data_IF_922332495144
#
_entry.id   IF_922332495144
#
_cell.length_a   1.000
_cell.length_b   1.000
_cell.length_c   1.000
_cell.angle_alpha   90.00
_cell.angle_beta   90.00
_cell.angle_gamma   90.00
#
_symmetry.space_group_name_H-M   'P 1'
#
loop_
_entity.id
_entity.type
_entity.pdbx_description
1 polymer ?
#
# COMPACT_ATOMS: atom_id res chain seq x y z
N UNK A 1 41.38 -6.59 28.50
CA UNK A 1 41.37 -7.81 27.56
C UNK A 1 40.26 -7.39 26.39
N UNK A 2 41.01 -6.87 25.51
CA UNK A 2 40.15 -6.95 24.26
C UNK A 2 39.12 -7.91 23.77
N UNK A 3 37.95 -8.42 23.80
CA UNK A 3 37.79 -8.92 23.14
C UNK A 3 37.51 -8.39 21.70
N UNK A 4 38.61 -9.67 21.14
CA UNK A 4 38.89 -9.54 19.13
C UNK A 4 37.01 -9.64 19.12
N UNK A 5 36.37 -9.07 18.80
CA UNK A 5 35.20 -9.58 18.15
C UNK A 5 35.67 -10.26 16.45
N UNK A 6 35.31 -11.34 16.76
CA UNK A 6 35.40 -12.35 15.97
C UNK A 6 35.16 -11.70 14.68
N UNK A 7 35.86 -11.67 13.07
CA UNK A 7 35.51 -10.96 11.91
C UNK A 7 34.45 -11.63 10.96
N UNK A 8 33.27 -10.70 11.08
CA UNK A 8 32.07 -11.34 10.69
C UNK A 8 32.47 -11.16 9.01
N UNK A 9 31.51 -12.70 8.31
CA UNK A 9 32.37 -13.01 7.43
C UNK A 9 30.89 -13.74 6.22
N UNK A 10 30.69 -13.51 5.07
CA UNK A 10 30.03 -14.18 4.45
C UNK A 10 30.36 -15.56 3.35
N UNK A 11 30.31 -16.75 3.28
CA UNK A 11 31.35 -17.27 2.63
C UNK A 11 33.06 -17.18 2.94
N UNK A 12 33.84 -16.62 1.80
CA UNK A 12 34.94 -16.42 2.29
C UNK A 12 35.73 -14.68 1.93
N UNK A 13 34.36 -14.48 2.17
CA UNK A 13 34.36 -12.46 2.17
C UNK A 13 34.24 -11.96 3.31
N UNK A 14 35.23 -11.19 3.79
CA UNK A 14 34.91 -10.18 4.82
C UNK A 14 34.04 -9.34 4.79
N UNK A 15 33.03 -8.88 5.95
CA UNK A 15 31.93 -7.73 5.98
C UNK A 15 32.73 -6.36 6.13
N UNK A 16 32.03 -5.38 5.42
CA UNK A 16 33.17 -4.12 5.12
C UNK A 16 32.46 -3.53 7.40
N UNK A 17 33.04 -2.48 7.57
CA UNK A 17 33.03 -1.63 8.87
C UNK A 17 31.18 -1.20 8.51
N UNK A 18 30.95 -1.01 7.66
CA UNK A 18 29.34 -0.53 7.74
C UNK A 18 28.26 -1.74 7.77
N UNK A 19 28.94 -2.69 7.05
CA UNK A 19 27.97 -3.77 7.13
C UNK A 19 27.93 -4.58 8.69
N UNK A 20 29.31 -4.14 9.29
CA UNK A 20 29.26 -4.86 10.91
C UNK A 20 28.55 -3.61 11.83
N UNK A 21 28.42 -2.40 11.91
CA UNK A 21 27.64 -1.39 11.71
C UNK A 21 26.21 -1.57 12.15
N UNK A 22 25.61 -1.68 10.78
CA UNK A 22 24.18 -2.26 10.59
C UNK A 22 24.01 -3.61 11.30
N UNK A 23 24.80 -4.47 10.97
CA UNK A 23 24.22 -5.91 11.68
C UNK A 23 24.41 -5.52 13.56
N UNK A 24 25.53 -4.36 14.40
CA UNK A 24 25.25 -4.00 15.87
C UNK A 24 23.90 -3.70 15.78
N UNK A 25 23.31 -2.62 15.33
CA UNK A 25 22.49 -1.54 15.69
C UNK A 25 21.19 -2.78 15.63
N UNK A 26 21.16 -3.47 14.39
CA UNK A 26 19.73 -4.81 14.65
C UNK A 26 20.01 -5.51 15.69
N UNK A 27 21.25 -6.15 15.98
CA UNK A 27 21.28 -6.62 17.25
C UNK A 27 20.64 -6.11 18.20
N UNK A 28 21.53 -4.77 18.27
CA UNK A 28 20.66 -3.59 19.36
C UNK A 28 19.48 -3.30 19.58
N UNK A 29 18.51 -3.95 18.34
CA UNK A 29 17.16 -3.42 18.62
C UNK A 29 16.58 -2.30 17.87
N UNK A 30 17.54 -1.74 17.28
CA UNK A 30 17.62 -0.75 16.73
C UNK A 30 16.73 -0.24 14.89
N UNK A 31 16.09 0.66 14.91
CA UNK A 31 14.94 1.04 13.54
C UNK A 31 16.58 1.44 12.51
N UNK A 32 17.08 0.28 11.40
CA UNK A 32 18.50 0.92 10.80
C UNK A 32 17.84 1.11 9.22
N UNK A 33 18.25 2.36 8.69
CA UNK A 33 17.95 2.48 7.02
C UNK A 33 19.19 2.84 6.58
N UNK A 34 19.72 1.72 5.39
CA UNK A 34 20.83 1.23 4.78
C UNK A 34 20.45 2.15 3.49
N UNK A 35 21.74 2.58 2.94
CA UNK A 35 21.86 3.20 1.47
C UNK A 35 22.43 2.76 0.82
N UNK A 36 22.34 2.46 -0.49
CA UNK A 36 23.14 1.59 -1.14
C UNK A 36 22.59 1.48 -2.64
N UNK A 37 24.32 2.32 -3.22
CA UNK A 37 23.89 1.55 -4.91
C UNK A 37 24.27 0.59 -5.00
N UNK A 38 23.50 0.13 -6.65
CA UNK A 38 24.00 -1.14 -7.08
C UNK A 38 25.07 -2.18 -7.20
N UNK A 39 25.04 -3.07 -6.45
CA UNK A 39 26.66 -4.43 -6.57
C UNK A 39 27.20 -3.47 -5.29
N UNK A 40 26.69 -2.70 -4.51
CA UNK A 40 27.27 -3.01 -3.23
C UNK A 40 26.97 -3.84 -1.98
N UNK A 41 26.33 -5.21 -2.36
CA UNK A 41 26.74 -6.09 -1.44
C UNK A 41 25.40 -6.29 -0.44
N UNK A 42 24.17 -5.51 -1.23
CA UNK A 42 23.00 -5.66 -0.14
C UNK A 42 22.39 -6.87 0.43
N UNK A 43 22.54 -7.63 -0.56
CA UNK A 43 22.47 -9.05 -0.52
C UNK A 43 23.01 -9.80 0.26
N UNK A 44 24.22 -9.80 0.33
CA UNK A 44 25.39 -9.79 1.50
C UNK A 44 25.30 -9.69 3.02
N UNK A 45 24.90 -8.26 2.81
CA UNK A 45 24.30 -7.47 4.13
C UNK A 45 23.11 -8.45 4.52
N UNK A 46 22.11 -8.55 3.91
CA UNK A 46 20.77 -9.46 4.50
C UNK A 46 21.02 -10.47 5.19
N UNK A 47 22.56 -11.63 4.28
CA UNK A 47 22.51 -12.85 4.89
C UNK A 47 23.27 -12.88 6.13
N UNK A 48 24.04 -11.97 5.91
CA UNK A 48 25.04 -11.26 7.35
C UNK A 48 23.91 -11.02 8.11
N UNK A 49 23.39 -10.17 8.15
CA UNK A 49 22.04 -10.25 9.50
C UNK A 49 21.28 -11.59 9.45
N UNK A 50 20.56 -12.10 8.77
CA UNK A 50 20.28 -13.61 9.05
C UNK A 50 21.29 -14.19 9.87
N UNK A 51 22.69 -14.66 9.34
CA UNK A 51 23.46 -15.57 9.90
C UNK A 51 23.65 -15.11 11.03
N UNK A 52 23.95 -13.68 11.85
CA UNK A 52 24.35 -13.26 12.90
C UNK A 52 23.52 -12.20 14.05
N UNK A 53 22.11 -12.40 13.25
CA UNK A 53 21.14 -12.28 14.29
C UNK A 53 20.68 -13.68 14.70
N UNK A 54 21.12 -14.83 15.24
CA UNK A 54 20.91 -15.80 15.34
C UNK A 54 19.89 -15.61 16.58
N UNK A 55 18.95 -17.09 16.32
CA UNK A 55 17.47 -17.29 17.73
C UNK A 55 16.02 -16.08 17.14
N UNK A 56 16.02 -15.48 16.27
CA UNK A 56 14.73 -14.72 15.59
C UNK A 56 14.58 -15.54 14.51
N UNK A 57 13.28 -15.09 14.48
CA UNK A 57 12.53 -15.66 12.84
C UNK A 57 12.56 -13.85 12.37
N UNK A 58 13.03 -13.96 11.01
CA UNK A 58 12.90 -13.16 10.19
C UNK A 58 11.89 -12.95 9.43
N UNK A 59 11.00 -11.72 8.82
CA UNK A 59 10.39 -11.13 8.09
C UNK A 59 10.91 -10.86 6.71
N UNK A 60 11.27 -10.82 5.05
CA UNK A 60 11.55 -10.12 4.32
C UNK A 60 10.68 -9.89 3.10
N UNK A 61 10.08 -8.60 3.67
CA UNK A 61 9.15 -8.07 2.78
C UNK A 61 9.45 -7.54 1.59
N UNK A 62 8.96 -8.44 0.19
CA UNK A 62 9.37 -7.57 -1.06
C UNK A 62 9.09 -6.95 -2.32
N UNK A 63 9.03 -6.00 -2.77
CA UNK A 63 8.07 -4.91 -3.32
C UNK A 63 7.90 -5.94 -4.37
N UNK A 64 8.16 -7.16 -5.12
CA UNK A 64 7.48 -7.31 -6.39
C UNK A 64 7.86 -8.94 -5.89
N UNK A 65 6.96 -9.60 -7.02
CA UNK A 65 6.54 -11.12 -6.83
C UNK A 65 8.43 -11.90 -7.56
N UNK A 66 8.47 -11.19 -8.55
CA UNK A 66 10.11 -11.64 -8.68
C UNK A 66 11.34 -11.91 -7.53
N UNK A 67 11.35 -10.45 -7.12
CA UNK A 67 12.24 -10.51 -5.82
C UNK A 67 12.22 -11.22 -4.84
N UNK A 68 10.52 -11.85 -4.72
CA UNK A 68 10.20 -12.60 -3.41
C UNK A 68 10.57 -13.97 -3.80
N UNK A 69 10.37 -14.20 -5.60
CA UNK A 69 10.84 -15.46 -5.23
C UNK A 69 12.51 -15.81 -5.19
N UNK A 70 13.37 -14.81 -5.81
CA UNK A 70 14.59 -14.73 -5.41
C UNK A 70 14.97 -14.66 -4.18
N UNK A 71 14.69 -14.07 -3.22
CA UNK A 71 14.52 -14.39 -1.93
C UNK A 71 14.50 -15.47 -1.62
N UNK A 72 13.32 -16.01 -1.83
CA UNK A 72 13.27 -17.48 -1.03
C UNK A 72 14.36 -18.66 -1.96
N UNK A 73 14.96 -18.20 -3.02
CA UNK A 73 16.02 -19.27 -3.24
C UNK A 73 17.10 -18.83 -2.53
N UNK A 74 17.05 -17.96 -2.47
CA UNK A 74 18.52 -17.29 -1.32
C UNK A 74 18.63 -17.87 0.30
N UNK A 75 16.85 -17.75 0.54
CA UNK A 75 17.02 -18.20 1.98
C UNK A 75 16.35 -19.48 2.57
N UNK A 76 16.31 -20.12 1.72
CA UNK A 76 15.87 -22.03 1.56
C UNK A 76 16.74 -22.83 2.97
N UNK A 77 15.84 -23.14 3.68
CA UNK A 77 16.58 -23.42 5.04
C UNK A 77 16.62 -22.50 5.97
N UNK A 78 16.71 -21.42 5.67
CA UNK A 78 16.44 -20.64 6.98
C UNK A 78 15.04 -20.05 7.51
N UNK A 79 15.44 -19.01 8.89
CA UNK A 79 14.33 -18.93 9.62
C UNK A 79 14.13 -17.57 9.47
N UNK A 80 13.46 -17.48 7.90
CA UNK A 80 12.93 -16.23 7.62
C UNK A 80 11.88 -16.54 6.49
N UNK A 81 10.58 -15.61 7.21
CA UNK A 81 9.86 -15.37 6.14
C UNK A 81 9.45 -14.74 5.52
N UNK A 82 8.95 -15.13 3.85
CA UNK A 82 9.13 -14.08 2.68
C UNK A 82 7.77 -13.87 2.20
N UNK A 83 7.70 -12.63 2.02
CA UNK A 83 6.20 -12.27 1.15
C UNK A 83 6.35 -11.09 0.60
N UNK A 84 5.56 -10.81 -0.42
CA UNK A 84 5.15 -9.09 -0.95
C UNK A 84 4.24 -8.72 0.05
N UNK A 85 4.30 -7.16 0.49
CA UNK A 85 3.37 -6.42 0.93
C UNK A 85 2.05 -6.70 1.20
N UNK A 86 1.65 -7.13 -0.37
CA UNK A 86 -0.19 -7.56 -0.73
C UNK A 86 -0.38 -8.76 -0.07
N UNK A 87 0.98 -10.10 -0.14
CA UNK A 87 0.43 -11.27 0.13
C UNK A 87 0.67 -11.64 1.38
N UNK A 88 1.56 -10.79 2.27
CA UNK A 88 1.39 -10.26 3.58
C UNK A 88 0.30 -9.66 4.48
N UNK A 89 -0.34 -9.11 3.73
CA UNK A 89 -1.55 -8.21 4.36
C UNK A 89 -2.65 -9.13 3.79
N UNK A 90 -3.08 -10.06 2.86
CA UNK A 90 -3.95 -10.23 2.61
C UNK A 90 -4.03 -12.02 3.82
N UNK A 91 -2.48 -12.71 3.81
CA UNK A 91 -2.66 -14.03 4.57
C UNK A 91 -2.79 -13.42 6.10
N UNK A 92 -2.87 -12.44 6.63
CA UNK A 92 -2.97 -11.89 7.90
C UNK A 92 -4.40 -11.68 8.13
N UNK A 93 -5.66 -12.18 7.11
CA UNK A 93 -7.02 -11.87 7.28
C UNK A 93 -7.20 -13.47 7.30
N UNK A 94 -8.61 -13.83 8.45
CA UNK A 94 -9.27 -14.69 8.17
C UNK A 94 -9.87 -15.13 7.13
N UNK A 95 -9.81 -16.62 7.08
CA UNK A 95 -10.53 -17.15 5.46
C UNK A 95 -11.23 -16.76 4.72
N UNK A 96 -12.45 -15.88 5.29
CA UNK A 96 -13.86 -15.42 5.01
C UNK A 96 -13.42 -13.97 4.48
N UNK A 97 -12.49 -13.17 5.42
CA UNK A 97 -12.50 -11.99 4.93
C UNK A 97 -11.42 -12.35 3.35
N UNK A 98 -10.24 -12.71 3.20
CA UNK A 98 -9.38 -12.64 2.07
C UNK A 98 -10.46 -13.95 0.83
N UNK A 99 -10.95 -14.66 1.12
CA UNK A 99 -12.24 -15.23 -0.28
C UNK A 99 -12.85 -13.80 -0.52
N UNK A 100 -13.81 -12.71 0.50
CA UNK A 100 -14.44 -11.97 0.24
C UNK A 100 -13.76 -11.02 -1.32
N UNK A 101 -12.33 -10.43 -0.58
CA UNK A 101 -11.47 -9.90 -1.35
C UNK A 101 -10.98 -10.10 -2.51
N UNK A 102 -10.61 -11.54 -2.50
CA UNK A 102 -10.08 -12.06 -3.90
C UNK A 102 -11.41 -11.98 -5.09
N UNK A 103 -12.28 -12.32 -4.56
CA UNK A 103 -13.51 -12.52 -5.48
C UNK A 103 -14.05 -11.04 -6.28
N UNK A 104 -13.68 -9.95 -5.33
CA UNK A 104 -13.57 -8.64 -5.71
C UNK A 104 -12.73 -8.09 -6.96
N UNK A 105 -11.56 -8.91 -6.44
CA UNK A 105 -9.84 -8.26 -7.46
C UNK A 105 -10.01 -8.97 -9.17
N UNK A 106 -10.04 -7.66 -9.80
CA UNK A 106 -9.45 -8.41 -11.15
C UNK A 106 -10.72 -7.75 -11.78
N UNK A 107 -11.90 -7.93 -11.31
CA UNK A 107 -13.12 -7.21 -11.90
C UNK A 107 -13.10 -5.83 -12.17
N UNK A 108 -14.24 -5.47 -13.25
CA UNK A 108 -14.07 -4.25 -13.63
C UNK A 108 -15.27 -3.04 -13.24
N UNK A 109 -15.12 -2.28 -12.51
CA UNK A 109 -15.77 -1.77 -11.93
C UNK A 109 -15.99 -0.26 -13.26
N UNK A 110 -17.12 -0.84 -13.37
CA UNK A 110 -17.95 -0.09 -14.26
C UNK A 110 -18.88 1.35 -13.46
N UNK A 111 -19.41 1.97 -14.38
CA UNK A 111 -20.55 3.44 -14.04
C UNK A 111 -21.10 2.82 -13.67
N UNK A 112 -22.13 2.25 -13.79
CA UNK A 112 -23.00 1.39 -12.75
C UNK A 112 -23.11 1.38 -11.76
N UNK A 113 -21.86 0.47 -11.71
CA UNK A 113 -21.01 -0.18 -10.30
C UNK A 113 -20.94 0.81 -9.17
N UNK A 114 -20.43 1.97 -9.45
CA UNK A 114 -19.47 2.93 -9.25
C UNK A 114 -21.09 4.08 -8.47
N UNK A 115 -22.11 4.03 -9.62
CA UNK A 115 -23.34 4.83 -9.05
C UNK A 115 -23.98 4.08 -8.01
N UNK A 116 -24.08 2.61 -7.63
CA UNK A 116 -24.38 1.75 -7.17
C UNK A 116 -23.40 1.54 -5.20
N UNK A 117 -22.55 1.41 -5.41
CA UNK A 117 -21.61 1.18 -4.35
C UNK A 117 -21.16 2.43 -4.17
N UNK A 118 -21.21 3.86 -4.52
CA UNK A 118 -21.46 5.10 -4.20
C UNK A 118 -22.18 5.91 -3.75
N UNK A 119 -23.56 4.87 -4.02
CA UNK A 119 -25.00 5.55 -3.61
C UNK A 119 -25.11 7.20 -4.14
N UNK A 120 -24.64 7.25 -4.94
CA UNK A 120 -24.81 8.10 -5.74
C UNK A 120 -26.34 8.47 -6.04
N UNK A 121 -26.58 10.07 -6.44
CA UNK A 121 -28.10 10.59 -6.58
C UNK A 121 -28.04 11.10 -7.71
N UNK A 122 -28.51 10.84 -8.69
CA UNK A 122 -28.44 11.01 -10.37
C UNK A 122 -29.31 12.86 -10.55
N UNK A 123 -30.37 12.94 -9.01
CA UNK A 123 -31.01 14.08 -9.04
C UNK A 123 -30.17 15.18 -7.68
N UNK A 124 -29.11 14.60 -7.56
CA UNK A 124 -28.28 15.93 -7.07
C UNK A 124 -27.60 16.70 -7.93
N UNK A 125 -27.59 18.19 -7.62
CA UNK A 125 -27.26 19.87 -8.73
C UNK A 125 -25.36 19.26 -8.98
N UNK A 126 -24.91 18.57 -7.95
CA UNK A 126 -23.20 17.99 -7.98
C UNK A 126 -22.96 17.29 -9.34
N UNK A 127 -23.79 16.26 -9.02
CA UNK A 127 -23.66 15.13 -10.26
C UNK A 127 -24.08 15.48 -11.29
N UNK A 128 -25.14 16.58 -11.59
CA UNK A 128 -25.79 16.64 -13.16
C UNK A 128 -24.57 17.84 -13.13
N UNK A 129 -24.08 18.86 -12.52
CA UNK A 129 -22.86 19.73 -12.87
C UNK A 129 -21.13 19.27 -12.94
N UNK A 130 -20.85 18.24 -12.64
CA UNK A 130 -20.24 17.35 -12.79
C UNK A 130 -19.80 16.33 -13.91
N UNK A 131 -21.11 16.35 -14.56
CA UNK A 131 -21.26 15.12 -15.71
C UNK A 131 -21.02 13.34 -15.06
N UNK A 132 -21.33 13.52 -14.07
CA UNK A 132 -20.81 12.09 -13.39
C UNK A 132 -21.57 10.57 -14.01
N UNK A 133 -22.22 11.03 -14.55
CA UNK A 133 -22.76 10.02 -16.06
C UNK A 133 -21.65 9.64 -16.90
N UNK A 134 -21.00 10.43 -17.18
CA UNK A 134 -19.76 10.35 -18.06
C UNK A 134 -18.40 10.65 -17.06
N UNK A 135 -18.16 11.01 -16.55
CA UNK A 135 -16.89 11.61 -15.49
C UNK A 135 -16.57 10.89 -13.94
N UNK A 136 -17.41 9.42 -13.89
CA UNK A 136 -17.23 8.68 -12.65
C UNK A 136 -15.88 8.65 -12.50
N UNK A 137 -14.76 8.60 -13.27
CA UNK A 137 -13.29 8.47 -13.03
C UNK A 137 -13.03 9.14 -12.24
N UNK A 138 -13.47 10.25 -12.07
CA UNK A 138 -12.69 11.56 -11.31
C UNK A 138 -12.50 10.85 -9.69
N UNK A 139 -13.94 10.35 -9.32
CA UNK A 139 -14.55 9.81 -8.01
C UNK A 139 -13.36 8.50 -7.86
N UNK A 140 -13.31 7.32 -8.77
CA UNK A 140 -12.44 6.07 -8.64
C UNK A 140 -11.03 6.72 -8.18
N UNK A 141 -10.26 7.98 -9.13
CA UNK A 141 -9.16 8.59 -9.12
C UNK A 141 -8.89 8.93 -7.90
N UNK A 142 -9.61 9.29 -7.24
CA UNK A 142 -9.59 9.79 -6.00
C UNK A 142 -9.52 8.74 -4.72
N UNK A 143 -10.71 7.98 -4.93
CA UNK A 143 -10.12 6.86 -4.52
C UNK A 143 -8.93 6.26 -4.40
N UNK A 144 -8.54 5.77 -5.16
CA UNK A 144 -6.81 5.38 -5.72
C UNK A 144 -6.30 6.06 -5.21
N UNK A 145 -5.87 7.86 -5.20
CA UNK A 145 -5.08 8.52 -4.22
C UNK A 145 -5.22 8.47 -2.88
N UNK A 146 -6.61 8.02 -2.15
CA UNK A 146 -6.99 7.31 -1.03
C UNK A 146 -5.86 6.38 -0.46
N UNK A 147 -6.06 5.21 -1.35
CA UNK A 147 -6.03 4.16 -1.21
C UNK A 147 -4.48 3.27 -1.25
N UNK A 148 -3.42 4.73 -1.96
CA UNK A 148 -2.14 4.81 -1.94
C UNK A 148 -1.58 5.04 -0.75
N UNK A 149 -2.65 6.32 -0.37
CA UNK A 149 -1.39 6.75 0.79
C UNK A 149 -1.43 6.32 2.30
N UNK A 150 -1.01 7.12 2.89
CA UNK A 150 -0.94 6.36 4.56
C UNK A 150 -1.78 6.68 5.34
N UNK A 151 -3.38 7.81 4.70
CA UNK A 151 -3.82 8.17 5.62
C UNK A 151 -5.01 7.51 6.10
N UNK A 152 -5.74 7.83 7.32
CA UNK A 152 -6.74 6.78 8.21
C UNK A 152 -7.84 6.71 7.53
N UNK A 153 -8.01 8.02 7.23
CA UNK A 153 -9.63 8.57 6.57
C UNK A 153 -8.88 9.19 5.60
N UNK A 154 -10.15 9.26 3.98
CA UNK A 154 -10.19 10.02 2.78
C UNK A 154 -10.29 11.92 3.16
N UNK A 155 -10.02 12.47 2.38
CA UNK A 155 -10.18 14.13 2.59
C UNK A 155 -9.69 14.64 1.52
N UNK A 156 -9.59 15.99 1.44
CA UNK A 156 -9.38 17.06 0.59
C UNK A 156 -8.12 16.85 -0.37
N UNK A 157 -6.74 16.28 0.71
CA UNK A 157 -5.55 16.01 0.33
C UNK A 157 -5.91 14.55 -0.86
N UNK A 158 -6.77 13.83 -0.55
CA UNK A 158 -6.38 12.96 -1.91
C UNK A 158 -7.32 12.94 -3.23
N UNK A 159 -7.82 14.40 -3.28
CA UNK A 159 -8.83 14.94 -4.56
C UNK A 159 -7.52 14.81 -5.28
N UNK A 160 -7.89 13.89 -6.85
CA UNK A 160 -6.88 13.48 -7.64
C UNK A 160 -6.72 14.68 -8.82
N UNK A 161 -5.65 15.09 -9.30
CA UNK A 161 -5.53 15.91 -10.19
C UNK A 161 -6.41 16.04 -11.20
N UNK A 162 -6.99 15.17 -11.92
CA UNK A 162 -7.75 15.04 -12.67
C UNK A 162 -9.73 15.90 -12.34
N UNK A 163 -9.54 15.32 -10.91
CA UNK A 163 -10.79 16.14 -10.54
C UNK A 163 -10.61 17.63 -10.34
N UNK A 164 -9.42 17.60 -10.41
CA UNK A 164 -8.95 19.47 -9.54
C UNK A 164 -9.07 20.08 -11.05
N UNK A 165 -8.50 19.48 -11.88
CA UNK A 165 -8.45 19.85 -13.07
C UNK A 165 -9.35 20.30 -13.81
N UNK A 166 -10.67 19.28 -13.70
CA UNK A 166 -11.95 18.63 -14.68
C UNK A 166 -12.98 19.86 -13.96
N UNK A 167 -12.46 20.58 -12.49
CA UNK A 167 -13.87 21.27 -11.93
C UNK A 167 -12.66 22.77 -12.27
N UNK A 168 -11.74 22.75 -12.39
CA UNK A 168 -10.78 24.35 -12.76
C UNK A 168 -11.64 24.21 -14.19
N UNK A 169 -11.68 23.73 -15.12
CA UNK A 169 -11.79 23.65 -16.59
C UNK A 169 -13.50 24.17 -16.56
N UNK A 170 -14.28 23.22 -15.47
CA UNK A 170 -15.86 23.60 -15.63
C UNK A 170 -16.06 25.42 -15.10
N UNK A 171 -14.95 25.73 -14.32
CA UNK A 171 -15.12 27.28 -13.75
C UNK A 171 -14.73 28.40 -15.05
N UNK A 172 -13.73 27.75 -15.90
CA UNK A 172 -12.72 28.49 -16.86
C UNK A 172 -13.99 28.64 -18.13
N UNK A 173 -14.77 27.84 -17.75
CA UNK A 173 -15.73 27.59 -19.30
C UNK A 173 -17.03 27.92 -19.02
N UNK A 174 -17.06 28.59 -17.71
CA UNK A 174 -18.09 29.19 -17.04
C UNK A 174 -19.54 28.26 -16.84
N UNK A 175 -19.15 27.05 -16.79
CA UNK A 175 -20.48 26.05 -16.61
C UNK A 175 -20.76 26.15 -15.05
N UNK A 176 -20.24 26.00 -14.06
CA UNK A 176 -19.97 26.48 -12.95
C UNK A 176 -19.17 27.80 -12.48
N UNK A 177 -19.67 28.50 -11.13
CA UNK A 177 -19.21 29.56 -10.69
C UNK A 177 -17.96 29.05 -9.90
N UNK A 178 -17.31 29.86 -9.63
CA UNK A 178 -15.89 29.82 -8.91
C UNK A 178 -16.76 29.34 -7.06
N UNK A 179 -17.58 30.23 -6.51
CA UNK A 179 -17.84 29.51 -5.20
C UNK A 179 -18.64 28.78 -5.04
N UNK A 180 -18.70 28.06 -6.29
CA UNK A 180 -19.27 26.66 -6.20
C UNK A 180 -18.05 25.66 -5.85
N UNK A 181 -16.90 25.76 -6.45
CA UNK A 181 -15.86 24.83 -6.24
C UNK A 181 -15.48 24.35 -5.03
N UNK A 182 -16.06 24.35 -3.94
CA UNK A 182 -15.98 23.93 -2.22
C UNK A 182 -16.62 22.72 -2.46
N UNK A 183 -18.16 23.37 -3.05
CA UNK A 183 -19.21 21.89 -2.92
C UNK A 183 -19.01 20.66 -3.91
N UNK A 184 -18.56 21.41 -4.81
CA UNK A 184 -18.02 19.99 -5.66
C UNK A 184 -16.92 19.05 -5.43
N UNK A 185 -15.96 19.62 -4.61
CA UNK A 185 -14.91 19.04 -3.63
C UNK A 185 -15.51 18.31 -2.42
N UNK A 186 -15.99 18.69 -2.06
CA UNK A 186 -16.97 18.23 -0.62
C UNK A 186 -17.76 16.95 -1.35
N UNK A 187 -18.71 16.85 -2.32
CA UNK A 187 -19.38 16.11 -3.12
C UNK A 187 -18.74 14.71 -3.28
N UNK A 188 -17.29 15.56 -4.50
CA UNK A 188 -16.78 14.26 -4.70
C UNK A 188 -16.09 13.50 -3.37
N UNK A 189 -15.64 14.15 -2.55
CA UNK A 189 -15.05 13.38 -1.14
C UNK A 189 -16.04 12.77 -0.53
N UNK A 190 -17.50 13.03 -0.35
CA UNK A 190 -18.11 12.59 0.10
C UNK A 190 -18.76 10.72 -0.88
N UNK A 191 -18.70 11.35 -2.01
CA UNK A 191 -19.17 9.94 -2.72
C UNK A 191 -17.59 8.81 -2.93
N UNK A 192 -16.38 9.28 -2.92
CA UNK A 192 -15.20 8.75 -2.69
C UNK A 192 -15.38 7.91 -1.51
N UNK A 193 -15.94 8.48 -0.12
CA UNK A 193 -15.67 7.52 0.86
C UNK A 193 -16.77 6.72 0.84
N UNK A 194 -18.09 6.81 0.48
CA UNK A 194 -18.92 5.79 0.20
C UNK A 194 -18.14 4.69 -0.59
N UNK A 195 -17.82 5.05 -1.53
CA UNK A 195 -16.99 4.07 -2.70
C UNK A 195 -15.98 2.49 -1.82
N UNK A 196 -15.41 3.85 -1.42
CA UNK A 196 -13.92 3.20 -0.73
C UNK A 196 -14.45 1.83 0.57
N UNK A 197 -15.94 2.70 1.26
CA UNK A 197 -15.87 1.86 2.40
C UNK A 197 -16.96 0.95 1.61
N UNK A 198 -17.43 0.68 0.48
CA UNK A 198 -17.70 -0.78 -0.45
C UNK A 198 -16.79 -1.41 -0.36
N UNK A 199 -15.84 -0.46 -1.20
CA UNK A 199 -14.33 -1.62 -1.46
C UNK A 199 -13.40 -2.29 -0.65
N UNK A 200 -13.58 -1.51 1.15
CA UNK A 200 -12.77 -3.11 2.15
C UNK A 200 -13.84 -3.18 2.70
N UNK A 201 -15.19 -3.50 2.54
CA UNK A 201 -16.15 -4.71 3.11
C UNK A 201 -16.06 -5.82 2.72
N UNK A 202 -15.95 -6.77 2.69
CA UNK A 202 -15.38 -8.17 2.14
C UNK A 202 -16.59 -8.59 1.84
N UNK A 203 -18.07 -8.73 2.13
CA UNK A 203 -18.89 -8.95 2.28
C UNK A 203 -19.90 -8.04 1.45
N UNK A 204 -19.55 -7.38 0.03
CA UNK A 204 -20.25 -7.04 -0.72
C UNK A 204 -18.92 -7.26 -1.99
N UNK A 205 -19.80 -7.19 -2.84
CA UNK A 205 -18.95 -7.53 -4.83
C UNK A 205 -18.67 -6.03 -5.06
N UNK A 206 -17.94 -5.05 -4.29
CA UNK A 206 -17.87 -3.95 -4.93
C UNK A 206 -16.29 -4.25 -5.78
N UNK A 207 -16.02 -4.01 -7.10
CA UNK A 207 -14.67 -4.39 -7.65
C UNK A 207 -13.96 -3.29 -6.83
N UNK A 208 -12.46 -3.81 -6.78
CA UNK A 208 -11.38 -3.33 -6.06
C UNK A 208 -9.81 -3.74 -6.90
N UNK A 209 -8.98 -3.23 -6.23
CA UNK A 209 -7.80 -3.58 -6.93
C UNK A 209 -6.84 -3.97 -5.80
N UNK A 210 -5.93 -4.98 -5.94
CA UNK A 210 -5.14 -5.49 -4.68
C UNK A 210 -4.69 -4.44 -3.81
N UNK A 211 -4.66 -3.82 -3.91
CA UNK A 211 -3.98 -2.06 -2.88
C UNK A 211 -4.71 -1.99 -1.76
N UNK A 212 -6.58 -2.34 -2.10
CA UNK A 212 -7.80 -2.67 -1.13
C UNK A 212 -7.31 -2.62 -0.51
N UNK A 213 -6.85 -4.18 0.07
CA UNK A 213 -7.15 -5.18 0.93
C UNK A 213 -5.45 -4.35 1.90
N UNK A 214 -4.73 -4.28 1.00
CA UNK A 214 -3.39 -3.08 1.76
C UNK A 214 -3.63 -2.43 2.50
N UNK A 215 -4.65 -1.46 1.94
CA UNK A 215 -5.21 -0.27 2.84
C UNK A 215 -6.30 -0.66 3.83
N UNK A 216 -6.71 -1.77 3.33
CA UNK A 216 -8.25 -2.42 4.76
C UNK A 216 -6.79 -3.17 5.52
N UNK A 217 -5.98 -3.84 5.67
CA UNK A 217 -5.02 -3.95 6.66
C UNK A 217 -3.98 -2.90 7.26
N UNK A 218 -3.89 -2.18 6.53
CA UNK A 218 -3.23 -0.93 7.43
C UNK A 218 -4.06 -0.30 8.37
N UNK A 219 -5.43 0.07 8.05
CA UNK A 219 -6.59 0.35 8.86
C UNK A 219 -6.80 -0.52 10.09
N UNK A 220 -6.31 -1.78 9.92
CA UNK A 220 -6.65 -2.40 11.07
C UNK A 220 -5.47 -2.72 11.91
N UNK A 221 -3.91 -1.63 11.53
CA UNK A 221 -3.36 -1.50 12.47
C UNK A 221 -2.34 -2.79 13.29
N UNK A 222 -2.15 -3.15 11.91
CA UNK A 222 -1.02 -4.51 12.28
C UNK A 222 0.12 -4.47 13.09
N UNK A 223 -0.27 -5.53 13.62
CA UNK A 223 1.45 -5.61 15.28
C UNK A 223 2.00 -6.87 14.16
N UNK A 224 3.00 -6.81 13.55
CA UNK A 224 3.63 -7.79 13.02
C UNK A 224 4.53 -8.49 14.43
N UNK A 225 3.97 -9.57 14.73
CA UNK A 225 4.72 -10.70 16.23
C UNK A 225 6.01 -11.41 15.01
N UNK A 226 7.21 -10.34 14.76
CA UNK A 226 8.19 -11.08 14.64
C UNK A 226 9.34 -10.81 15.84
N UNK A 227 10.60 -11.44 16.27
CA UNK A 227 11.31 -11.25 17.15
C UNK A 227 11.81 -12.45 17.78
#
# INVERSE_FOLDING_TARGET
MEIKSSERTIGEHNLTPEMNDIIDAVQAGDNVKGFAYAGAGKITLLRAIEKYHSRKRGLYICYNKSLEREARKLFKGHKVDIATGHSFALNSFEPEVREGDLRKVGLKLNAQLIHEYANINPEDEEYKLLDLNTKTHIITSTVDQYISSASESISEIHLSDSAKDYIALLIKNKKIRAGKKPEMIIYLINQAKKLVRSMLDYRNNCPCSHDAYLKAWQLSKPKINYG
#
